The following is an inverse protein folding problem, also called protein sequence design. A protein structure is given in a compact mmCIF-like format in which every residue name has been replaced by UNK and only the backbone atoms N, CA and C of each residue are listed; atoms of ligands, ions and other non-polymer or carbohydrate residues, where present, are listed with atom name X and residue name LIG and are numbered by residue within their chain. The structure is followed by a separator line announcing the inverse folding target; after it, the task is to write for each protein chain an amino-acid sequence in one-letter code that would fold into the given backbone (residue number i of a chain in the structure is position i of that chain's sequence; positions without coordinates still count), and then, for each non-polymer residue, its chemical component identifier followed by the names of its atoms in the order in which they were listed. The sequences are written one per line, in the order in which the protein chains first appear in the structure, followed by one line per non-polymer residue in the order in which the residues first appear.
data_IF_187845474468
#
_entry.id   IF_187845474468
#
_cell.length_a   1.000
_cell.length_b   1.000
_cell.length_c   1.000
_cell.angle_alpha   90.00
_cell.angle_beta   90.00
_cell.angle_gamma   90.00
#
_symmetry.space_group_name_H-M   'P 1'
#
loop_
_entity.id
_entity.type
_entity.pdbx_description
1 polymer ?
#
# COMPACT_ATOMS: atom_id res chain seq x y z
N UNK A 1 -31.36 -11.48 13.10
CA UNK A 1 -30.78 -12.79 11.64
C UNK A 1 -32.23 -13.45 11.57
N UNK A 2 -32.42 -14.16 10.04
CA UNK A 2 -33.20 -14.12 9.81
C UNK A 2 -34.51 -13.34 9.18
N UNK A 3 -35.00 -12.39 10.06
CA UNK A 3 -36.17 -11.09 9.74
C UNK A 3 -35.15 -9.94 8.59
N UNK A 4 -34.05 -9.84 8.97
CA UNK A 4 -33.76 -8.26 8.76
C UNK A 4 -32.32 -8.72 7.78
N UNK A 5 -31.40 -9.66 7.66
CA UNK A 5 -30.50 -10.20 7.88
C UNK A 5 -30.47 -11.57 7.74
N UNK A 6 -29.58 -12.44 6.49
CA UNK A 6 -28.62 -13.24 6.83
C UNK A 6 -27.35 -13.83 6.33
N UNK A 7 -26.93 -14.29 6.74
CA UNK A 7 -25.33 -14.48 6.89
C UNK A 7 -25.44 -16.26 6.44
N UNK A 8 -24.33 -16.01 5.25
CA UNK A 8 -23.40 -17.13 5.01
C UNK A 8 -22.15 -17.23 4.99
N UNK A 9 -21.68 -17.80 6.70
CA UNK A 9 -19.99 -18.08 6.95
C UNK A 9 -19.22 -18.62 5.84
N UNK A 10 -19.58 -19.57 5.04
CA UNK A 10 -19.15 -20.60 4.17
C UNK A 10 -18.39 -19.57 3.14
N UNK A 11 -19.70 -18.84 2.91
CA UNK A 11 -19.25 -18.17 1.05
C UNK A 11 -18.82 -16.14 1.43
N UNK A 12 -18.94 -16.29 2.89
CA UNK A 12 -18.57 -14.83 3.15
C UNK A 12 -19.77 -13.84 2.51
N UNK A 13 -20.82 -14.04 2.94
CA UNK A 13 -21.44 -13.34 2.27
C UNK A 13 -22.81 -12.82 3.02
N UNK A 14 -23.36 -11.65 3.46
CA UNK A 14 -24.67 -11.16 4.27
C UNK A 14 -25.53 -10.61 3.40
N UNK A 15 -26.66 -11.52 3.38
CA UNK A 15 -27.92 -10.73 2.54
C UNK A 15 -28.96 -10.30 3.40
N UNK A 16 -29.39 -8.81 2.86
CA UNK A 16 -30.45 -7.84 3.55
C UNK A 16 -31.40 -8.53 3.01
N UNK A 17 -33.01 -8.36 4.19
CA UNK A 17 -34.29 -8.06 3.69
C UNK A 17 -34.74 -7.33 2.47
N UNK A 18 -33.70 -6.56 1.80
CA UNK A 18 -34.33 -6.27 0.07
C UNK A 18 -33.41 -6.36 -0.50
N UNK A 19 -32.79 -7.34 -0.82
CA UNK A 19 -32.06 -8.33 -1.37
C UNK A 19 -30.62 -7.63 -1.58
N UNK A 20 -30.45 -6.68 -1.19
CA UNK A 20 -29.20 -6.72 -1.51
C UNK A 20 -27.96 -6.84 -0.16
N UNK A 21 -26.94 -7.72 -1.02
CA UNK A 21 -26.32 -8.56 -0.77
C UNK A 21 -24.78 -7.69 -0.19
N UNK A 22 -23.84 -8.23 0.95
CA UNK A 22 -22.39 -7.22 1.23
C UNK A 22 -21.92 -8.86 1.04
N UNK A 23 -20.49 -9.10 0.21
CA UNK A 23 -19.64 -9.89 -0.33
C UNK A 23 -18.26 -9.61 0.97
N UNK A 24 -17.78 -9.98 1.56
CA UNK A 24 -16.60 -10.39 2.00
C UNK A 24 -15.50 -11.24 1.20
N UNK A 25 -14.35 -10.29 0.87
CA UNK A 25 -13.77 -10.86 -0.23
C UNK A 25 -12.34 -10.67 0.15
N UNK A 26 -11.34 -11.41 0.43
CA UNK A 26 -10.02 -10.93 0.26
C UNK A 26 -9.19 -10.71 -1.09
N UNK A 27 -8.62 -9.74 -0.48
CA UNK A 27 -7.93 -8.65 -1.93
C UNK A 27 -6.01 -8.68 -1.61
N UNK A 28 -5.75 -9.73 -0.69
CA UNK A 28 -4.30 -9.77 -0.97
C UNK A 28 -3.41 -9.86 -2.16
N UNK A 29 -2.58 -9.62 -2.23
CA UNK A 29 -1.59 -9.83 -3.64
C UNK A 29 -1.34 -10.99 -3.80
N UNK A 30 -1.40 -11.90 -4.87
CA UNK A 30 -1.01 -13.21 -4.77
C UNK A 30 -0.36 -13.21 -6.37
N UNK A 31 1.11 -14.04 -6.19
CA UNK A 31 2.11 -13.71 -6.83
C UNK A 31 1.38 -14.46 -8.53
N UNK A 32 0.81 -15.20 -8.41
CA UNK A 32 0.16 -16.08 -9.14
C UNK A 32 -1.01 -15.47 -10.55
N UNK A 33 -1.55 -14.20 -9.82
CA UNK A 33 -2.47 -13.36 -10.34
C UNK A 33 -2.59 -12.09 -9.93
N UNK A 34 -1.15 -11.82 -10.58
CA UNK A 34 -0.60 -10.24 -10.46
C UNK A 34 -1.43 -8.78 -11.49
N UNK A 35 -2.47 -9.57 -12.10
CA UNK A 35 -4.19 -9.10 -12.74
C UNK A 35 -5.09 -8.51 -12.35
N UNK A 36 -5.32 -9.41 -10.62
CA UNK A 36 -6.45 -9.49 -10.29
C UNK A 36 -7.66 -9.97 -11.06
N UNK A 37 -7.24 -10.79 -12.04
CA UNK A 37 -8.10 -11.37 -12.94
C UNK A 37 -9.51 -12.46 -12.21
N UNK A 38 -8.86 -12.99 -10.69
CA UNK A 38 -10.23 -13.70 -9.93
C UNK A 38 -11.09 -12.30 -9.59
N UNK A 39 -11.27 -11.25 -10.23
CA UNK A 39 -12.28 -10.35 -10.12
C UNK A 39 -13.14 -10.25 -11.16
N UNK A 40 -12.44 -10.66 -12.30
CA UNK A 40 -12.73 -10.25 -13.66
C UNK A 40 -13.96 -10.68 -14.30
N UNK A 41 -14.61 -11.72 -13.56
CA UNK A 41 -16.51 -11.81 -14.09
C UNK A 41 -17.23 -11.15 -12.59
N UNK A 42 -17.26 -10.62 -11.49
CA UNK A 42 -17.70 -10.05 -10.69
C UNK A 42 -18.11 -8.12 -10.99
N UNK A 43 -19.51 -8.05 -10.65
CA UNK A 43 -19.67 -6.69 -10.95
C UNK A 43 -20.31 -6.61 -8.97
N UNK A 44 -20.18 -4.97 -8.69
CA UNK A 44 -20.41 -4.49 -7.85
C UNK A 44 -21.31 -3.36 -7.92
N UNK A 45 -21.78 -2.64 -6.97
CA UNK A 45 -22.40 -1.33 -6.88
C UNK A 45 -21.37 -0.25 -6.26
N UNK A 46 -20.91 -1.23 -4.89
CA UNK A 46 -19.70 -0.17 -4.16
C UNK A 46 -18.73 -1.07 -3.75
N UNK A 47 -17.91 -0.13 -3.07
CA UNK A 47 -17.14 -1.16 -2.48
C UNK A 47 -16.55 -0.26 -1.53
N UNK A 48 -15.95 -1.29 -0.45
CA UNK A 48 -15.18 -0.52 0.62
C UNK A 48 -14.15 -1.42 1.00
N UNK A 49 -12.83 -0.94 1.08
CA UNK A 49 -11.61 -1.53 1.54
C UNK A 49 -11.28 -0.74 2.62
N UNK A 50 -10.50 -2.12 3.28
CA UNK A 50 -10.36 -2.12 4.73
C UNK A 50 -8.49 -2.23 4.77
N UNK A 51 -7.77 -1.68 5.53
CA UNK A 51 -6.37 -2.03 5.69
C UNK A 51 -5.75 -1.65 4.02
N UNK A 52 -6.42 -0.66 3.30
CA UNK A 52 -5.73 -0.42 1.81
C UNK A 52 -4.63 -0.57 1.40
N UNK A 53 -3.34 0.03 2.56
CA UNK A 53 -2.27 -0.04 2.79
C UNK A 53 -1.42 -1.34 2.19
N UNK A 54 -1.83 -2.26 3.16
CA UNK A 54 -1.52 -3.70 2.58
C UNK A 54 -1.89 -4.19 1.42
N UNK A 55 -2.60 -3.45 0.39
CA UNK A 55 -3.09 -3.94 -1.34
C UNK A 55 -2.35 -3.16 -1.79
N UNK A 56 -1.88 -3.20 -3.24
CA UNK A 56 -0.66 -2.78 -4.26
C UNK A 56 -2.67 -1.72 -4.58
N UNK A 57 -1.97 -0.49 -5.40
CA UNK A 57 -2.44 0.71 -6.06
C UNK A 57 -3.75 0.13 -6.79
N UNK A 58 -2.83 -0.93 -7.88
CA UNK A 58 -3.61 -1.67 -9.22
C UNK A 58 -4.67 -2.23 -8.47
N UNK A 59 -4.44 -3.28 -7.60
CA UNK A 59 -5.80 -4.00 -7.07
C UNK A 59 -7.34 -3.09 -7.23
N UNK A 60 -6.88 -1.94 -6.50
CA UNK A 60 -8.13 -0.51 -6.00
C UNK A 60 -8.49 -0.22 -7.55
N UNK A 61 -7.42 0.02 -8.16
CA UNK A 61 -7.87 0.29 -9.77
C UNK A 61 -8.48 -0.84 -10.43
N UNK A 62 -8.47 -1.91 -10.30
CA UNK A 62 -9.38 -3.15 -11.15
C UNK A 62 -10.38 -2.95 -10.11
N UNK A 63 -10.50 -3.16 -8.69
CA UNK A 63 -11.52 -3.42 -7.89
C UNK A 63 -12.98 -2.26 -8.57
N UNK A 64 -12.08 -0.78 -8.75
CA UNK A 64 -13.02 0.59 -9.02
C UNK A 64 -13.84 0.16 -10.65
N UNK A 65 -13.26 -0.24 -11.34
CA UNK A 65 -13.80 -0.89 -13.17
C UNK A 65 -14.84 -1.92 -12.77
N UNK A 66 -14.73 -2.94 -11.49
CA UNK A 66 -16.04 -3.55 -11.49
C UNK A 66 -17.20 -2.88 -10.46
N UNK A 67 -17.13 -1.61 -10.26
CA UNK A 67 -18.14 -0.93 -9.51
C UNK A 67 -19.32 -0.51 -10.81
N UNK A 68 -19.82 -1.43 -11.48
CA UNK A 68 -20.66 -0.99 -12.91
C UNK A 68 -22.34 -1.45 -12.60
N UNK A 69 -22.26 -2.69 -11.22
CA UNK A 69 -23.92 -3.55 -10.92
C UNK A 69 -24.56 -2.87 -10.24
N UNK A 70 -25.40 -1.75 -11.30
CA UNK A 70 -26.64 -1.10 -11.21
C UNK A 70 -26.55 0.04 -10.41
N UNK A 71 -25.57 0.57 -10.84
CA UNK A 71 -25.09 1.89 -10.35
C UNK A 71 -25.65 2.84 -10.61
N UNK A 72 -26.02 3.06 -12.12
CA UNK A 72 -26.86 3.75 -12.83
C UNK A 72 -28.09 4.00 -12.12
N UNK A 73 -28.37 3.32 -11.46
CA UNK A 73 -29.95 3.33 -10.58
C UNK A 73 -30.21 3.51 -9.44
N UNK A 74 -28.79 3.38 -8.62
CA UNK A 74 -28.59 3.47 -7.25
C UNK A 74 -27.87 4.95 -6.82
N UNK A 75 -26.32 4.65 -7.12
CA UNK A 75 -25.71 6.17 -6.55
C UNK A 75 -25.68 7.23 -7.71
N UNK A 76 -26.00 6.89 -9.09
CA UNK A 76 -25.51 7.26 -10.18
C UNK A 76 -24.37 7.37 -11.08
N UNK A 77 -23.07 7.60 -9.67
CA UNK A 77 -21.56 7.52 -9.63
C UNK A 77 -20.78 6.03 -9.10
N UNK A 78 -20.16 5.66 -10.00
CA UNK A 78 -19.28 4.56 -8.67
C UNK A 78 -18.72 4.77 -7.23
N UNK A 79 -18.61 4.29 -6.56
CA UNK A 79 -18.06 5.00 -4.98
C UNK A 79 -17.49 3.75 -4.48
N UNK A 80 -16.30 4.13 -4.04
CA UNK A 80 -15.21 3.16 -3.10
C UNK A 80 -15.22 3.81 -1.78
N UNK A 81 -14.91 4.01 -0.63
CA UNK A 81 -14.35 3.82 0.53
C UNK A 81 -12.82 3.23 0.64
N UNK A 82 -11.88 3.91 1.04
CA UNK A 82 -11.05 3.37 1.24
C UNK A 82 -10.15 3.58 2.81
N UNK A 83 -10.07 2.88 3.84
CA UNK A 83 -9.82 2.79 4.85
C UNK A 83 -8.65 2.20 5.25
N UNK A 84 -7.31 3.35 6.23
CA UNK A 84 -6.16 2.63 6.53
C UNK A 84 -5.45 3.64 7.79
N UNK A 85 -4.80 2.97 8.59
CA UNK A 85 -3.98 3.62 9.41
C UNK A 85 -2.86 3.89 8.55
N UNK A 86 -2.16 5.43 9.13
CA UNK A 86 -1.12 6.09 8.20
C UNK A 86 -0.18 5.29 7.73
N UNK A 87 0.51 5.26 6.76
CA UNK A 87 1.75 4.46 6.20
C UNK A 87 2.38 5.19 5.20
N UNK A 88 3.68 4.90 5.02
CA UNK A 88 4.55 5.34 4.02
C UNK A 88 4.18 4.20 2.84
N UNK A 89 3.62 4.57 2.30
CA UNK A 89 3.01 4.03 1.09
C UNK A 89 2.74 4.90 -0.43
N UNK A 90 1.94 3.91 -1.25
CA UNK A 90 1.20 5.03 -2.72
C UNK A 90 0.15 5.65 -2.30
N UNK A 91 -0.48 5.17 -0.78
CA UNK A 91 -1.95 5.97 -0.41
C UNK A 91 -1.37 7.32 0.38
N UNK A 92 -0.24 7.19 0.76
CA UNK A 92 0.42 8.68 1.31
C UNK A 92 0.36 9.43 0.05
N UNK A 93 1.28 9.28 -0.90
CA UNK A 93 1.67 10.41 -2.15
C UNK A 93 0.29 10.39 -2.66
N UNK A 94 -0.51 9.49 -2.77
CA UNK A 94 -1.71 9.42 -3.56
C UNK A 94 -2.83 10.68 -3.01
N UNK A 95 -3.12 10.42 -1.54
CA UNK A 95 -4.04 11.20 -1.38
C UNK A 95 -3.68 12.13 0.00
N UNK A 96 -2.76 11.98 0.47
CA UNK A 96 -2.30 12.75 1.52
C UNK A 96 -0.95 13.79 1.47
N UNK A 97 0.16 13.40 0.99
CA UNK A 97 1.24 14.39 0.99
C UNK A 97 2.22 13.56 0.29
N UNK A 98 2.64 14.31 -0.65
CA UNK A 98 3.50 14.38 -1.44
C UNK A 98 4.79 13.79 -0.75
N UNK A 99 6.68 14.03 -1.94
CA UNK A 99 7.43 13.21 -1.85
C UNK A 99 8.10 14.67 -0.84
N UNK A 100 7.54 15.71 -1.23
CA UNK A 100 8.42 17.03 -0.94
C UNK A 100 7.27 17.31 0.51
N UNK A 101 6.76 16.38 1.05
CA UNK A 101 6.17 16.85 2.15
C UNK A 101 4.74 17.73 2.44
N UNK A 102 4.71 18.50 0.92
CA UNK A 102 3.07 19.26 0.58
C UNK A 102 2.04 18.42 0.52
N UNK A 103 1.10 18.75 1.28
CA UNK A 103 -0.44 18.09 1.04
C UNK A 103 -0.82 17.90 -0.71
N UNK A 104 -1.68 16.93 -1.01
CA UNK A 104 -1.74 16.46 -2.45
C UNK A 104 -3.33 16.69 -2.48
N UNK A 105 -3.56 17.35 -3.80
CA UNK A 105 -4.70 17.90 -4.11
C UNK A 105 -5.43 16.91 -4.43
N UNK A 106 -6.16 16.33 -3.89
CA UNK A 106 -7.08 14.92 -5.14
C UNK A 106 -7.34 14.70 -6.02
N UNK A 107 -7.50 14.37 -7.02
CA UNK A 107 -8.08 14.36 -8.31
C UNK A 107 -9.79 14.30 -8.31
N UNK A 108 -10.09 14.83 -8.98
CA UNK A 108 -11.48 14.88 -9.01
C UNK A 108 -12.64 13.87 -8.27
N UNK A 109 -13.66 13.61 -7.80
CA UNK A 109 -14.21 12.62 -7.36
C UNK A 109 -13.48 11.96 -6.52
N UNK A 110 -12.22 12.83 -5.97
CA UNK A 110 -11.07 12.12 -4.59
C UNK A 110 -11.29 12.91 -3.50
N UNK A 111 -11.51 12.20 -2.28
CA UNK A 111 -11.66 13.22 -1.15
C UNK A 111 -11.03 12.00 -0.01
N UNK A 112 -9.69 13.14 0.64
CA UNK A 112 -8.99 12.73 1.70
C UNK A 112 -9.93 13.35 3.11
N UNK A 113 -10.16 12.34 3.99
CA UNK A 113 -10.62 12.57 4.86
C UNK A 113 -10.09 12.00 6.87
N UNK A 114 -9.02 12.66 7.38
CA UNK A 114 -8.60 12.32 8.57
C UNK A 114 -9.28 12.31 9.55
N UNK A 115 -8.93 11.02 10.21
CA UNK A 115 -9.41 10.18 11.75
C UNK A 115 -8.37 10.20 12.65
N UNK A 116 -8.84 10.79 13.87
CA UNK A 116 -8.03 10.53 14.74
C UNK A 116 -9.09 10.25 15.99
N UNK A 117 -8.37 9.60 17.39
CA UNK A 117 -9.13 8.65 18.14
C UNK A 117 -10.08 10.07 19.10
N UNK A 118 -9.18 10.99 18.83
CA UNK A 118 -10.23 12.27 19.60
C UNK A 118 -11.54 12.53 19.12
N UNK A 119 -11.88 12.08 17.74
CA UNK A 119 -13.02 12.26 16.83
C UNK A 119 -13.93 11.70 17.10
N UNK A 120 -13.54 10.20 18.01
CA UNK A 120 -14.69 9.53 18.37
C UNK A 120 -15.41 10.04 20.00
N UNK A 121 -16.70 10.01 19.74
CA UNK A 121 -18.00 10.74 20.49
C UNK A 121 -18.08 9.99 21.69
N UNK A 122 -17.56 8.64 21.99
CA UNK A 122 -17.45 7.71 23.28
C UNK A 122 -16.27 8.31 24.14
N UNK A 123 -16.53 8.92 25.14
CA UNK A 123 -15.67 9.60 26.40
C UNK A 123 -14.85 8.05 26.70
N UNK A 124 -15.45 7.25 27.49
CA UNK A 124 -15.00 6.22 28.03
C UNK A 124 -14.17 5.55 27.32
N UNK A 125 -14.72 5.01 26.08
CA UNK A 125 -13.41 4.35 24.80
C UNK A 125 -12.15 4.95 24.72
N UNK A 126 -12.19 6.38 24.52
CA UNK A 126 -11.07 7.52 24.42
C UNK A 126 -9.73 7.44 25.15
N UNK A 127 -10.52 7.57 26.54
CA UNK A 127 -9.56 7.50 27.56
C UNK A 127 -9.12 5.72 28.09
N UNK A 128 -9.49 5.30 27.66
CA UNK A 128 -9.25 3.39 27.93
C UNK A 128 -7.77 3.52 27.26
N UNK A 129 -8.56 4.07 25.68
CA UNK A 129 -7.71 3.35 24.40
C UNK A 129 -6.55 4.61 24.23
N UNK A 130 -6.45 5.61 24.43
CA UNK A 130 -5.12 6.86 24.94
C UNK A 130 -4.33 6.33 25.87
N UNK A 131 -5.03 5.81 27.29
CA UNK A 131 -3.76 4.91 27.69
C UNK A 131 -2.92 4.13 27.10
N UNK A 132 -3.63 3.36 26.43
CA UNK A 132 -3.09 1.83 25.71
C UNK A 132 -1.79 2.31 25.03
N UNK A 133 -2.51 3.45 24.36
CA UNK A 133 -1.18 3.27 23.07
C UNK A 133 -0.04 4.43 23.74
N UNK A 134 -0.52 5.46 25.00
CA UNK A 134 0.81 5.80 25.43
C UNK A 134 1.62 5.07 26.21
N UNK A 135 1.45 3.88 26.51
CA UNK A 135 2.36 3.11 26.77
C UNK A 135 3.57 2.22 25.46
N UNK A 136 2.81 2.53 24.18
CA UNK A 136 3.65 1.98 23.40
C UNK A 136 4.84 2.82 23.24
N UNK A 137 6.12 2.09 23.62
CA UNK A 137 7.41 2.62 23.41
C UNK A 137 8.01 3.16 22.04
N UNK A 138 7.44 2.83 21.05
CA UNK A 138 7.82 3.39 19.33
C UNK A 138 6.79 4.59 19.60
N UNK A 139 7.96 5.53 19.17
CA UNK A 139 7.21 7.01 19.00
C UNK A 139 6.66 7.08 17.60
N UNK A 140 7.24 6.10 16.76
CA UNK A 140 6.76 6.40 15.36
C UNK A 140 5.06 5.54 15.51
N UNK A 141 5.24 4.63 15.84
CA UNK A 141 3.82 3.52 16.15
C UNK A 141 2.99 4.59 17.27
N UNK A 142 3.10 5.66 18.01
CA UNK A 142 2.37 6.34 19.19
C UNK A 142 1.78 7.69 18.11
N UNK A 143 2.43 7.99 17.30
CA UNK A 143 2.07 8.86 16.50
C UNK A 143 1.44 8.72 15.66
N UNK A 144 1.58 7.63 14.94
CA UNK A 144 0.82 7.20 13.71
C UNK A 144 -0.09 6.79 13.98
N UNK A 145 -0.84 6.14 15.55
CA UNK A 145 -2.17 5.36 15.76
C UNK A 145 -2.69 6.41 16.34
N UNK A 146 -2.51 7.54 17.77
CA UNK A 146 -3.00 8.06 18.11
C UNK A 146 -3.67 9.51 17.77
N UNK A 147 -2.33 10.07 17.01
CA UNK A 147 -2.74 11.24 16.23
C UNK A 147 -2.75 11.59 14.60
N UNK A 148 -2.90 10.00 13.99
CA UNK A 148 -2.86 9.74 12.47
C UNK A 148 -1.85 10.49 11.42
N UNK A 149 -0.61 10.39 12.22
CA UNK A 149 0.80 11.03 11.52
C UNK A 149 1.14 10.02 10.84
N UNK A 150 1.52 11.00 9.63
CA UNK A 150 2.20 10.36 8.20
C UNK A 150 3.21 10.09 8.03
N UNK A 151 4.28 11.34 8.69
CA UNK A 151 5.71 11.63 8.50
C UNK A 151 6.51 11.02 9.15
N UNK A 152 5.82 9.86 10.32
CA UNK A 152 6.68 9.82 10.98
C UNK A 152 7.09 8.15 10.94
N UNK A 153 8.67 8.15 10.08
CA UNK A 153 9.78 7.08 9.97
C UNK A 153 10.16 6.96 11.43
N UNK A 154 10.28 5.85 11.83
CA UNK A 154 11.60 5.59 12.45
C UNK A 154 12.01 5.81 11.95
N UNK A 155 13.36 7.25 12.43
CA UNK A 155 14.27 7.21 12.05
C UNK A 155 15.22 5.71 11.96
N UNK A 156 15.37 4.76 11.18
CA UNK A 156 16.07 4.11 11.17
C UNK A 156 17.86 4.26 11.39
N UNK A 157 18.01 3.85 12.84
CA UNK A 157 19.22 3.65 13.46
C UNK A 157 20.37 2.34 12.42
N UNK A 158 19.74 1.25 11.73
CA UNK A 158 20.42 1.19 10.25
C UNK A 158 20.11 2.26 8.82
N UNK A 159 19.51 3.39 9.23
CA UNK A 159 19.96 4.30 7.74
C UNK A 159 21.80 4.24 7.77
N UNK A 160 22.42 3.94 6.76
CA UNK A 160 24.14 3.52 6.56
C UNK A 160 24.18 5.28 6.67
N UNK A 161 23.60 6.17 6.67
CA UNK A 161 23.45 7.49 6.79
C UNK A 161 22.98 8.54 7.81
N UNK A 162 23.17 7.81 9.06
CA UNK A 162 22.94 7.97 10.63
C UNK A 162 23.50 9.17 10.67
N UNK A 163 24.89 9.54 10.31
CA UNK A 163 26.17 10.42 10.23
C UNK A 163 26.14 11.54 9.58
N UNK A 164 25.14 11.71 8.20
CA UNK A 164 25.13 12.60 7.36
C UNK A 164 24.59 13.75 7.79
N UNK A 165 25.45 14.75 7.83
CA UNK A 165 25.08 16.26 7.63
C UNK A 165 25.14 17.09 6.58
N UNK A 166 24.19 17.54 6.04
CA UNK A 166 24.10 18.55 4.46
C UNK A 166 25.09 19.29 4.90
N UNK A 167 25.38 19.89 5.66
CA UNK A 167 25.96 21.45 6.11
C UNK A 167 27.87 20.66 6.02
N UNK A 168 27.91 19.82 6.31
CA UNK A 168 29.28 19.08 6.81
C UNK A 168 30.01 18.14 5.22
N UNK A 169 28.55 17.33 4.84
CA UNK A 169 28.87 16.66 3.75
C UNK A 169 28.40 16.98 2.54
N UNK A 170 27.59 18.29 1.77
CA UNK A 170 27.52 17.94 0.78
C UNK A 170 28.62 20.08 0.30
N UNK A 171 29.45 18.85 -0.82
CA UNK A 171 30.23 19.67 -1.67
C UNK A 171 29.37 19.97 -2.91
N UNK A 172 29.75 21.47 -3.19
CA UNK A 172 29.17 21.86 -4.37
C UNK A 172 30.34 21.27 -5.61
N UNK A 173 29.43 21.15 -6.68
CA UNK A 173 30.60 20.37 -7.77
C UNK A 173 30.92 19.10 -7.64
N UNK A 174 30.29 18.00 -6.57
CA UNK A 174 30.93 16.62 -6.22
C UNK A 174 30.75 15.56 -7.30
N UNK A 175 29.54 15.36 -8.04
CA UNK A 175 29.22 15.36 -9.35
C UNK A 175 30.04 14.99 -10.31
N UNK A 176 30.67 16.56 -10.58
CA UNK A 176 31.62 16.60 -11.41
C UNK A 176 33.37 16.55 -11.12
N UNK A 177 33.66 16.29 -10.05
CA UNK A 177 34.74 16.30 -9.38
C UNK A 177 35.23 14.67 -9.17
N UNK A 178 34.28 14.31 -9.67
CA UNK A 178 34.10 11.99 -8.61
C UNK A 178 33.75 11.57 -10.31
N UNK A 179 34.56 10.69 -11.09
CA UNK A 179 34.13 9.74 -12.11
C UNK A 179 33.02 8.56 -11.63
N UNK A 180 31.92 8.49 -11.74
CA UNK A 180 31.75 7.05 -11.75
C UNK A 180 32.23 5.97 -12.22
N UNK A 181 32.10 4.95 -11.41
CA UNK A 181 33.12 3.94 -12.07
C UNK A 181 31.55 2.96 -12.32
N UNK A 182 31.59 2.47 -13.53
CA UNK A 182 30.61 1.49 -14.57
C UNK A 182 31.32 0.50 -13.37
N UNK A 183 29.87 -0.27 -12.92
CA UNK A 183 29.81 -1.62 -12.33
C UNK A 183 30.04 -2.58 -13.18
N UNK A 184 30.83 -2.84 -13.09
CA UNK A 184 31.28 -4.64 -13.74
C UNK A 184 30.00 -5.44 -13.66
N UNK A 185 29.44 -5.67 -14.81
CA UNK A 185 28.65 -6.87 -14.84
C UNK A 185 29.70 -8.30 -15.27
N UNK A 186 29.16 -8.83 -14.05
CA UNK A 186 29.59 -10.32 -13.75
C UNK A 186 28.85 -11.30 -14.54
N UNK A 187 30.17 -11.33 -15.72
CA UNK A 187 29.67 -12.65 -16.67
C UNK A 187 29.43 -13.60 -16.14
N UNK A 188 28.35 -14.17 -15.77
CA UNK A 188 28.11 -15.69 -15.45
C UNK A 188 28.03 -16.72 -16.80
N UNK A 189 28.78 -17.86 -16.91
CA UNK A 189 28.82 -18.69 -17.95
C UNK A 189 29.89 -18.89 -18.68
N UNK A 190 30.18 -20.03 -19.67
CA UNK A 190 29.89 -21.71 -19.13
C UNK A 190 31.34 -21.86 -19.39
N UNK A 191 31.84 -23.44 -18.38
CA UNK A 191 32.38 -24.41 -18.55
C UNK A 191 32.25 -24.68 -20.37
N UNK A 192 33.80 -24.66 -20.85
CA UNK A 192 33.93 -25.08 -22.22
C UNK A 192 35.84 -25.63 -21.59
N UNK A 193 35.92 -26.38 -21.89
CA UNK A 193 37.40 -27.01 -21.61
C UNK A 193 37.79 -27.13 -23.20
N UNK A 194 39.19 -26.67 -23.58
CA UNK A 194 39.57 -26.71 -25.25
C UNK A 194 40.08 -27.61 -25.23
N UNK A 195 39.70 -28.05 -26.54
CA UNK A 195 39.95 -29.65 -27.49
C UNK A 195 41.51 -29.54 -27.78
N UNK A 196 41.86 -30.81 -26.80
CA UNK A 196 43.31 -31.09 -27.19
C UNK A 196 43.46 -31.33 -28.71
N UNK A 197 43.94 -30.65 -29.60
CA UNK A 197 44.12 -30.94 -30.99
C UNK A 197 45.94 -31.24 -31.01
N UNK A 198 45.74 -32.54 -31.36
CA UNK A 198 47.37 -33.84 -31.44
C UNK A 198 47.29 -33.58 -32.68
N UNK A 199 48.42 -32.74 -33.51
CA UNK A 199 49.26 -33.38 -34.69
C UNK A 199 50.56 -34.16 -34.23
N UNK A 200 50.87 -34.54 -34.64
CA UNK A 200 51.74 -35.54 -34.54
C UNK A 200 52.76 -34.83 -36.01
N UNK A 201 54.25 -34.88 -35.71
CA UNK A 201 55.34 -34.77 -36.44
C UNK A 201 55.43 -35.74 -37.67
N UNK A 202 55.07 -35.24 -38.71
CA UNK A 202 55.99 -36.24 -40.05
C UNK A 202 56.05 -35.10 -41.28
N UNK A 203 57.48 -35.46 -41.20
CA UNK A 203 58.54 -34.63 -42.33
C UNK A 203 59.14 -33.67 -41.89
#
# INVERSE_FOLDING_TARGET
EDTNYKINNLEGTLTFWNDSVIIMKEMADIPSDPNFERFGSSEYTIAMVDEVSEISERAVEVLFSRLRWRTHETFKTPRMLLTTNPTINWVRSRFVQDENGDKVICREGEAYIPFSVFDNPNIAFRQVYEAALNKIRDQATKERLLYGNWDFVEANDMAIYNSFDGSRHLVTGLKEKHTIRPSRSSRCGTSMLPPKCRCSPHK
#
